data_IF_868454533417
#
_entry.id   IF_868454533417
#
_cell.length_a   1.000
_cell.length_b   1.000
_cell.length_c   1.000
_cell.angle_alpha   90.00
_cell.angle_beta   90.00
_cell.angle_gamma   90.00
#
_symmetry.space_group_name_H-M   'P 1'
#
loop_
_entity.id
_entity.type
_entity.pdbx_description
1 polymer ?
#
# COMPACT_ATOMS: atom_id res chain seq x y z
N UNK A 1 -57.83 60.20 8.86
CA UNK A 1 -57.81 59.45 7.94
C UNK A 1 -55.92 59.20 7.66
N UNK A 2 -55.19 57.98 8.98
CA UNK A 2 -53.49 57.98 8.28
C UNK A 2 -53.38 56.47 8.24
N UNK A 3 -52.88 56.50 6.81
CA UNK A 3 -52.64 55.25 5.73
C UNK A 3 -50.85 55.12 6.50
N UNK A 4 -51.29 53.85 7.42
CA UNK A 4 -50.03 53.23 7.80
C UNK A 4 -49.76 52.46 6.59
N UNK A 5 -47.80 52.83 5.89
CA UNK A 5 -47.45 52.12 5.03
C UNK A 5 -46.12 51.01 5.86
N UNK A 6 -46.52 49.95 5.91
CA UNK A 6 -45.69 48.70 6.35
C UNK A 6 -44.43 48.36 5.29
N UNK A 7 -43.80 48.89 5.38
CA UNK A 7 -42.08 48.16 4.63
C UNK A 7 -41.87 47.14 5.23
N UNK A 8 -42.17 46.39 4.45
CA UNK A 8 -41.25 44.91 4.82
C UNK A 8 -39.83 44.45 4.18
N UNK A 9 -39.12 44.63 5.15
CA UNK A 9 -37.50 43.91 4.53
C UNK A 9 -37.24 42.62 4.43
N UNK A 10 -36.88 42.21 3.47
CA UNK A 10 -36.92 40.67 3.05
C UNK A 10 -35.01 40.78 3.35
N UNK A 11 -34.70 40.54 4.40
CA UNK A 11 -33.63 40.27 4.39
C UNK A 11 -32.92 38.62 3.45
N UNK A 12 -32.55 39.04 2.46
CA UNK A 12 -32.06 37.93 2.01
C UNK A 12 -30.64 37.18 2.33
N UNK A 13 -30.80 35.99 2.83
CA UNK A 13 -29.55 35.28 3.53
C UNK A 13 -28.31 34.52 2.43
N UNK A 14 -27.80 35.39 1.98
CA UNK A 14 -26.86 34.58 1.34
C UNK A 14 -25.88 33.72 1.80
N UNK A 15 -26.53 32.64 1.53
CA UNK A 15 -25.73 31.40 1.56
C UNK A 15 -24.23 30.99 0.99
N UNK A 16 -23.21 31.04 1.20
CA UNK A 16 -21.78 31.01 0.43
C UNK A 16 -21.62 29.93 0.96
N UNK A 17 -22.08 29.05 0.04
CA UNK A 17 -21.31 27.22 -0.26
C UNK A 17 -19.95 27.41 -0.61
N UNK A 18 -19.27 27.18 0.86
CA UNK A 18 -17.42 26.89 0.00
C UNK A 18 -17.38 25.57 -0.09
N UNK A 19 -17.78 25.48 -1.78
CA UNK A 19 -17.44 23.92 -2.52
C UNK A 19 -15.83 23.64 -2.47
N UNK A 20 -15.54 22.94 -1.40
CA UNK A 20 -14.18 22.52 -1.35
C UNK A 20 -14.10 21.85 -3.23
N UNK A 21 -13.55 22.81 -3.92
CA UNK A 21 -13.02 22.19 -5.03
C UNK A 21 -11.75 20.97 -5.25
N UNK A 22 -12.16 20.07 -5.33
CA UNK A 22 -11.32 18.73 -5.35
C UNK A 22 -10.71 19.29 -6.42
N UNK A 23 -9.69 19.75 -6.60
CA UNK A 23 -8.53 19.96 -7.39
C UNK A 23 -8.02 18.59 -8.01
N UNK A 24 -8.32 18.42 -9.21
CA UNK A 24 -7.45 16.98 -9.80
C UNK A 24 -5.84 17.26 -9.14
N UNK A 25 -5.18 16.17 -8.81
CA UNK A 25 -3.65 16.14 -8.56
C UNK A 25 -3.39 16.95 -10.12
N UNK A 26 -1.91 17.78 -9.40
CA UNK A 26 -1.01 18.00 -10.79
C UNK A 26 -0.72 17.19 -11.28
N UNK A 27 0.26 17.16 -12.83
CA UNK A 27 1.14 16.59 -13.36
C UNK A 27 2.25 16.01 -12.78
N UNK A 28 2.77 16.89 -12.17
CA UNK A 28 4.24 16.95 -11.24
C UNK A 28 3.84 15.60 -10.12
N UNK A 29 2.62 16.01 -9.43
CA UNK A 29 1.92 14.97 -8.20
C UNK A 29 1.65 13.67 -8.89
N UNK A 30 1.08 13.15 -9.99
CA UNK A 30 1.24 12.34 -10.64
C UNK A 30 2.69 11.88 -10.90
N UNK A 31 3.34 12.42 -11.21
CA UNK A 31 5.04 11.52 -11.76
C UNK A 31 5.73 11.15 -10.67
N UNK A 32 5.49 12.07 -9.15
CA UNK A 32 6.04 11.13 -8.37
C UNK A 32 6.23 9.73 -7.07
N UNK A 33 4.49 9.92 -7.84
CA UNK A 33 3.80 8.47 -7.51
C UNK A 33 3.88 7.34 -9.04
N UNK A 34 4.50 8.09 -9.94
CA UNK A 34 4.82 6.89 -11.12
C UNK A 34 5.90 6.27 -11.85
N UNK A 35 7.39 6.28 -10.37
CA UNK A 35 8.34 5.65 -11.24
C UNK A 35 8.18 4.27 -10.91
N UNK A 36 9.16 3.60 -10.80
CA UNK A 36 9.67 2.15 -10.45
C UNK A 36 9.55 1.88 -9.38
N UNK A 37 9.56 0.81 -8.97
CA UNK A 37 9.20 -0.06 -7.53
C UNK A 37 10.79 0.51 -6.74
N UNK A 38 10.34 0.79 -5.73
CA UNK A 38 12.13 1.07 -4.74
C UNK A 38 12.65 2.45 -4.98
N UNK A 39 12.12 3.25 -6.48
CA UNK A 39 13.19 4.57 -6.73
C UNK A 39 12.79 5.39 -5.38
N UNK A 40 11.42 5.05 -4.80
CA UNK A 40 11.17 5.89 -3.69
C UNK A 40 11.94 5.47 -1.72
N UNK A 41 12.59 4.63 -2.14
CA UNK A 41 12.80 3.79 -0.71
C UNK A 41 13.37 5.12 0.28
N UNK A 42 14.68 5.43 -0.61
CA UNK A 42 14.76 7.25 0.89
C UNK A 42 13.60 7.83 0.99
N UNK A 43 13.58 7.97 0.25
CA UNK A 43 11.63 8.83 0.56
C UNK A 43 10.96 7.92 1.76
N UNK A 44 10.91 6.49 1.39
CA UNK A 44 10.24 5.88 2.93
C UNK A 44 10.91 5.77 4.22
N UNK A 45 12.13 5.72 4.07
CA UNK A 45 13.26 5.24 5.24
C UNK A 45 13.94 6.15 5.93
N UNK A 46 13.94 7.25 5.37
CA UNK A 46 14.27 8.90 6.09
C UNK A 46 13.11 10.03 6.29
N UNK A 47 13.75 10.77 7.37
CA UNK A 47 12.62 11.89 7.55
C UNK A 47 13.55 13.74 6.87
N UNK A 48 14.01 12.80 5.78
CA UNK A 48 14.57 14.10 5.22
C UNK A 48 13.88 15.40 4.20
N UNK A 49 13.01 14.33 3.65
CA UNK A 49 12.21 14.90 2.37
C UNK A 49 10.88 14.66 3.22
N UNK A 50 10.26 13.46 3.65
CA UNK A 50 8.84 13.43 4.04
C UNK A 50 8.70 13.02 5.47
N UNK A 51 7.67 13.13 6.39
CA UNK A 51 7.71 12.91 7.48
C UNK A 51 7.07 12.40 8.25
N UNK A 52 6.20 11.92 6.97
CA UNK A 52 4.49 10.82 7.22
C UNK A 52 4.31 10.45 6.32
N UNK A 53 3.80 9.08 6.45
CA UNK A 53 3.35 8.30 5.17
C UNK A 53 1.34 8.34 4.84
N UNK A 54 0.73 8.41 4.12
CA UNK A 54 -0.53 8.57 4.11
C UNK A 54 -0.95 7.21 3.16
N UNK A 55 -1.21 6.31 3.58
CA UNK A 55 -1.43 5.13 2.89
C UNK A 55 -3.14 5.17 2.65
N UNK A 56 -3.52 4.79 1.37
CA UNK A 56 -4.74 4.89 0.89
C UNK A 56 -4.87 3.99 0.62
N UNK A 57 -6.02 2.99 1.41
CA UNK A 57 -6.61 1.52 0.83
C UNK A 57 -7.68 1.57 0.51
N UNK A 58 -7.65 0.73 -1.07
CA UNK A 58 -8.68 0.34 -1.94
C UNK A 58 -9.63 -0.40 -1.65
N UNK A 59 -10.61 -1.01 -1.69
CA UNK A 59 -10.68 -2.31 -1.72
C UNK A 59 -12.31 -2.42 -2.20
N UNK A 60 -12.32 -3.67 -2.92
CA UNK A 60 -13.48 -4.03 -3.92
C UNK A 60 -14.33 -5.01 -2.68
N UNK A 61 -15.60 -5.09 -3.31
CA UNK A 61 -16.78 -5.45 -2.25
C UNK A 61 -16.43 -6.99 -1.96
N UNK A 62 -16.75 -7.03 -0.76
CA UNK A 62 -15.83 -8.77 -0.11
C UNK A 62 -14.77 -8.69 0.56
N UNK A 63 -13.74 -7.62 0.03
CA UNK A 63 -12.73 -7.97 -0.10
C UNK A 63 -11.65 -6.97 0.52
N UNK A 64 -13.13 -6.19 2.53
CA UNK A 64 -12.17 -5.47 3.13
C UNK A 64 -10.64 -5.77 3.55
N UNK A 65 -9.60 -5.14 3.90
CA UNK A 65 -8.33 -5.45 4.50
C UNK A 65 -8.63 -5.94 6.04
N UNK A 66 -8.16 -6.87 6.55
CA UNK A 66 -8.07 -7.79 7.53
C UNK A 66 -7.35 -6.56 8.32
N UNK A 67 -8.47 -6.46 9.58
CA UNK A 67 -8.04 -5.33 10.25
C UNK A 67 -6.50 -5.61 11.66
N UNK A 68 -6.19 -6.74 11.70
CA UNK A 68 -5.26 -7.69 12.70
C UNK A 68 -4.26 -7.51 11.34
N UNK A 69 -4.45 -7.88 10.21
CA UNK A 69 -3.02 -7.45 9.03
C UNK A 69 -3.01 -6.05 9.01
N UNK A 70 -4.12 -4.84 8.80
CA UNK A 70 -3.27 -3.80 8.74
C UNK A 70 -2.59 -3.51 10.27
N UNK A 71 -2.74 -3.72 11.30
CA UNK A 71 -2.37 -3.19 12.82
C UNK A 71 -0.71 -3.71 12.44
N UNK A 72 -0.68 -5.25 12.14
CA UNK A 72 0.91 -6.11 11.72
C UNK A 72 1.46 -5.26 10.63
N UNK A 73 1.16 -4.44 9.49
CA UNK A 73 1.54 -3.54 8.91
C UNK A 73 2.34 -2.54 9.40
N UNK A 74 1.58 -1.82 10.30
CA UNK A 74 1.84 -0.41 10.65
C UNK A 74 2.61 -0.86 11.51
N UNK A 75 2.93 -1.44 12.86
CA UNK A 75 3.54 -1.97 13.50
C UNK A 75 4.98 -2.29 12.72
N UNK A 76 5.29 -3.28 11.69
CA UNK A 76 5.95 -3.86 11.20
C UNK A 76 7.10 -1.96 10.40
N UNK A 77 6.43 -1.18 9.97
CA UNK A 77 6.86 0.07 9.13
C UNK A 77 7.19 1.13 10.18
N UNK A 78 6.64 0.65 11.58
CA UNK A 78 7.20 1.55 12.33
C UNK A 78 8.19 1.32 13.67
N UNK A 79 8.18 -0.19 13.17
CA UNK A 79 10.12 -0.66 13.08
C UNK A 79 11.43 -0.04 12.18
N UNK A 80 10.86 -0.19 11.15
CA UNK A 80 11.70 0.39 10.08
C UNK A 80 11.89 1.50 9.80
N UNK A 81 10.90 2.68 9.93
CA UNK A 81 10.64 3.98 9.47
C UNK A 81 11.03 4.96 10.57
N UNK A 82 12.12 6.02 9.57
CA UNK A 82 12.07 6.98 10.34
C UNK A 82 11.34 8.13 9.98
N UNK A 83 9.80 7.78 10.72
CA UNK A 83 8.36 9.01 10.25
C UNK A 83 7.78 9.38 11.74
N UNK A 84 8.37 10.43 11.89
CA UNK A 84 7.84 10.76 13.18
C UNK A 84 6.44 11.64 13.26
N UNK A 85 5.45 11.60 11.96
CA UNK A 85 4.33 12.02 11.43
C UNK A 85 3.36 10.52 11.59
N UNK A 86 4.23 9.27 11.20
CA UNK A 86 3.98 8.23 11.40
C UNK A 86 3.23 7.78 9.93
N UNK A 87 2.25 6.50 10.46
CA UNK A 87 1.40 6.00 8.97
C UNK A 87 0.02 6.21 9.61
N UNK A 88 -0.41 7.19 8.50
CA UNK A 88 -2.00 7.12 8.42
C UNK A 88 -2.87 6.44 7.65
N UNK A 89 -3.41 5.76 8.00
CA UNK A 89 -4.66 5.32 7.12
C UNK A 89 -5.73 5.60 6.92
N UNK A 90 -6.54 5.83 5.37
CA UNK A 90 -7.28 5.60 5.08
C UNK A 90 -7.93 4.60 4.32
N UNK A 91 -9.35 4.63 4.31
CA UNK A 91 -9.67 2.92 3.39
C UNK A 91 -10.99 3.48 2.80
N UNK A 92 -11.37 3.14 1.34
CA UNK A 92 -12.56 3.60 0.56
C UNK A 92 -13.03 2.32 0.05
N UNK A 93 -14.02 2.12 -0.28
CA UNK A 93 -14.98 0.93 -0.62
C UNK A 93 -14.79 1.50 -2.14
N UNK A 94 -14.61 0.66 -2.98
CA UNK A 94 -14.40 0.69 -4.83
C UNK A 94 -15.36 0.01 -5.27
N UNK A 95 -15.73 0.45 -6.57
CA UNK A 95 -16.46 -0.82 -7.08
C UNK A 95 -15.76 -2.14 -8.08
N UNK A 96 -16.48 -3.05 -8.13
CA UNK A 96 -15.53 -4.46 -8.57
C UNK A 96 -15.65 -4.23 -10.19
N UNK A 97 -14.53 -4.50 -10.89
CA UNK A 97 -14.32 -4.37 -12.37
C UNK A 97 -15.17 -5.59 -13.02
N UNK A 98 -15.84 -6.33 -12.15
CA UNK A 98 -16.10 -7.78 -12.87
C UNK A 98 -15.57 -8.56 -13.41
N UNK A 99 -14.15 -8.74 -13.73
CA UNK A 99 -13.08 -9.86 -14.29
C UNK A 99 -12.58 -10.48 -12.96
N UNK A 100 -12.92 -11.70 -12.96
CA UNK A 100 -12.24 -12.50 -12.12
C UNK A 100 -10.61 -12.61 -12.19
N UNK A 101 -10.46 -12.54 -13.49
CA UNK A 101 -8.28 -12.41 -13.64
C UNK A 101 -8.04 -10.65 -13.99
N UNK A 102 -7.16 -10.19 -13.06
CA UNK A 102 -6.66 -8.99 -13.47
C UNK A 102 -5.48 -9.29 -14.14
N UNK A 103 -4.60 -8.21 -15.43
CA UNK A 103 -3.45 -8.21 -15.37
C UNK A 103 -3.21 -6.31 -14.63
N UNK A 104 -1.39 -6.67 -15.02
CA UNK A 104 -0.96 -5.31 -14.07
C UNK A 104 -1.45 -4.37 -14.75
N UNK A 105 -1.69 -4.08 -15.96
CA UNK A 105 -2.26 -3.09 -16.87
C UNK A 105 -3.42 -2.48 -16.07
N UNK A 106 -4.38 -3.96 -16.18
CA UNK A 106 -5.87 -3.41 -15.44
C UNK A 106 -5.85 -2.57 -14.02
N UNK A 107 -5.03 -3.33 -13.18
CA UNK A 107 -4.57 -3.21 -11.73
C UNK A 107 -3.94 -1.70 -11.84
N UNK A 108 -3.10 -1.51 -12.56
CA UNK A 108 -2.75 0.01 -13.02
C UNK A 108 -4.01 1.18 -13.03
N UNK A 109 -4.89 0.43 -14.19
CA UNK A 109 -5.90 1.67 -14.89
C UNK A 109 -6.96 1.62 -13.69
N UNK A 110 -7.41 0.42 -12.94
CA UNK A 110 -7.91 0.75 -11.54
C UNK A 110 -7.65 2.16 -10.56
N UNK A 111 -6.08 1.83 -10.35
CA UNK A 111 -5.18 3.13 -9.87
C UNK A 111 -5.80 4.65 -10.18
N UNK A 112 -5.87 4.27 -11.29
CA UNK A 112 -5.24 6.31 -12.19
C UNK A 112 -6.60 6.35 -12.41
N UNK A 113 -7.56 5.80 -11.71
CA UNK A 113 -9.33 6.44 -11.94
C UNK A 113 -9.59 6.35 -10.60
N UNK A 114 -9.19 5.74 -9.54
CA UNK A 114 -9.51 5.58 -7.83
C UNK A 114 -8.72 6.41 -6.91
N UNK A 115 -7.45 6.42 -7.23
CA UNK A 115 -6.35 7.38 -6.49
C UNK A 115 -6.69 8.34 -5.90
N UNK A 116 -6.45 8.87 -5.04
CA UNK A 116 -7.12 10.16 -4.29
C UNK A 116 -6.11 10.51 -3.28
N UNK A 117 -5.24 10.01 -2.88
CA UNK A 117 -3.91 10.48 -2.08
C UNK A 117 -2.46 10.58 -3.08
N UNK A 118 -2.26 11.43 -3.04
CA UNK A 118 -0.72 11.74 -3.75
C UNK A 118 0.48 12.18 -2.74
N UNK A 119 1.58 12.14 -2.91
CA UNK A 119 2.59 12.62 -2.27
C UNK A 119 2.63 14.00 -2.46
N UNK A 120 2.62 15.05 -1.61
CA UNK A 120 2.62 16.65 -1.05
C UNK A 120 2.62 17.12 -0.23
N UNK A 121 3.28 18.22 0.22
CA UNK A 121 4.06 18.66 1.35
C UNK A 121 5.30 17.97 1.79
N UNK A 122 4.86 17.71 3.28
CA UNK A 122 5.78 16.63 3.85
C UNK A 122 5.22 15.13 4.44
N UNK A 123 4.16 14.26 3.21
CA UNK A 123 3.59 13.46 3.09
C UNK A 123 4.06 12.55 1.97
N UNK A 124 4.24 11.46 2.37
CA UNK A 124 4.61 10.57 1.08
C UNK A 124 3.30 9.83 0.84
N UNK A 125 2.73 9.91 -0.24
CA UNK A 125 0.96 9.37 -0.53
C UNK A 125 1.50 7.93 -1.01
N UNK A 126 0.62 6.92 -0.73
CA UNK A 126 0.88 5.25 -0.70
C UNK A 126 -0.74 4.68 -1.16
N UNK A 127 -0.60 3.98 -2.32
CA UNK A 127 -1.84 3.36 -2.56
C UNK A 127 -1.79 1.70 -2.62
N UNK A 128 -2.54 1.29 -2.27
CA UNK A 128 -2.97 0.12 -1.70
C UNK A 128 -4.21 -0.52 -2.36
N UNK A 129 -4.50 -1.44 -2.97
CA UNK A 129 -5.76 -2.18 -3.58
C UNK A 129 -5.88 -3.38 -3.37
N UNK A 130 -6.63 -3.71 -2.68
CA UNK A 130 -7.78 -5.12 -2.97
C UNK A 130 -8.55 -5.46 -3.54
N UNK A 131 -8.49 -6.37 -4.40
CA UNK A 131 -9.25 -6.58 -5.41
C UNK A 131 -9.84 -7.57 -5.31
N UNK A 132 -11.18 -7.74 -5.64
CA UNK A 132 -11.75 -8.96 -5.62
C UNK A 132 -11.49 -10.07 -6.84
N UNK A 133 -10.35 -9.91 -7.16
CA UNK A 133 -9.72 -10.77 -8.50
C UNK A 133 -9.01 -11.78 -8.30
N UNK A 134 -8.11 -12.89 -8.81
CA UNK A 134 -6.90 -13.16 -8.94
C UNK A 134 -5.61 -12.23 -10.00
N UNK A 135 -4.88 -12.90 -10.20
CA UNK A 135 -4.22 -12.10 -11.08
C UNK A 135 -3.56 -13.32 -11.84
N UNK A 136 -3.02 -13.10 -13.40
CA UNK A 136 -2.68 -13.96 -14.42
C UNK A 136 -2.48 -15.14 -14.19
N UNK A 137 -1.06 -15.10 -13.17
CA UNK A 137 -0.14 -16.08 -12.76
C UNK A 137 -1.15 -16.33 -11.42
N UNK A 138 -1.67 -17.98 -11.50
CA UNK A 138 -2.15 -18.37 -10.26
C UNK A 138 -1.69 -18.30 -8.72
N UNK A 139 0.01 -18.23 -8.29
CA UNK A 139 -0.11 -18.01 -7.09
C UNK A 139 0.61 -17.07 -6.90
N UNK A 140 0.68 -15.80 -7.62
CA UNK A 140 0.94 -14.56 -7.00
C UNK A 140 -0.34 -13.88 -6.29
N UNK A 141 -0.04 -13.57 -4.77
CA UNK A 141 -0.87 -12.69 -3.91
C UNK A 141 -0.86 -11.69 -3.87
N UNK A 142 0.28 -10.87 -4.19
CA UNK A 142 0.44 -9.30 -4.45
C UNK A 142 1.39 -8.92 -5.36
N UNK A 143 1.38 -7.22 -5.51
CA UNK A 143 2.18 -7.10 -6.63
C UNK A 143 2.70 -5.59 -6.31
N UNK A 144 3.94 -5.37 -5.66
CA UNK A 144 4.30 -3.96 -5.95
C UNK A 144 4.62 -3.74 -7.25
N UNK A 145 4.09 -2.48 -7.65
CA UNK A 145 3.86 -2.40 -9.33
C UNK A 145 4.46 -0.95 -9.71
N UNK A 146 4.49 0.02 -8.51
CA UNK A 146 4.85 1.37 -9.25
C UNK A 146 5.85 1.86 -7.14
N UNK A 147 6.43 3.16 -7.88
CA UNK A 147 7.60 3.25 -6.04
C UNK A 147 6.28 3.56 -5.03
N UNK A 148 5.10 3.78 -5.28
CA UNK A 148 4.64 3.94 -4.47
C UNK A 148 2.82 3.36 -4.35
N UNK A 149 3.38 2.03 -5.39
CA UNK A 149 1.71 1.69 -5.17
C UNK A 149 1.96 -0.47 -5.20
N UNK A 150 1.15 -0.48 -4.67
CA UNK A 150 0.86 -2.39 -4.36
C UNK A 150 -0.73 -2.48 -4.48
N UNK A 151 -0.43 -4.02 -4.76
CA UNK A 151 -1.90 -4.64 -4.92
C UNK A 151 -2.17 -5.72 -3.96
N UNK A 152 -3.26 -6.32 -3.79
CA UNK A 152 -3.12 -7.73 -3.25
C UNK A 152 -4.56 -8.24 -3.69
N UNK A 153 -4.00 -9.78 -4.09
CA UNK A 153 -5.57 -10.61 -4.92
C UNK A 153 -5.96 -10.66 -3.91
N UNK A 154 -7.13 -10.34 -3.27
CA UNK A 154 -8.15 -10.74 -2.59
C UNK A 154 -8.56 -12.32 -2.54
N UNK A 155 -8.79 -12.32 -4.12
CA UNK A 155 -9.44 -13.63 -4.09
C UNK A 155 -8.65 -14.82 -4.16
N UNK A 156 -7.57 -14.55 -4.44
CA UNK A 156 -6.32 -15.79 -4.70
C UNK A 156 -6.12 -15.71 -2.84
N UNK A 157 -6.06 -14.73 -2.04
CA UNK A 157 -5.78 -15.12 -0.67
C UNK A 157 -7.14 -15.67 0.17
N UNK A 158 -8.21 -14.90 -0.20
CA UNK A 158 -9.33 -15.72 0.43
C UNK A 158 -9.70 -16.63 0.45
N UNK A 159 -9.51 -17.54 -1.35
CA UNK A 159 -9.11 -18.84 -1.59
C UNK A 159 -8.33 -19.75 -0.92
N UNK A 160 -7.43 -18.91 -0.34
CA UNK A 160 -5.93 -20.10 0.47
C UNK A 160 -5.97 -19.82 1.96
N UNK A 161 -6.32 -18.96 2.39
CA UNK A 161 -6.77 -18.82 4.04
C UNK A 161 -8.38 -19.33 4.17
N UNK A 162 -8.11 -19.17 6.22
CA UNK A 162 -9.20 -19.72 6.52
C UNK A 162 -9.70 -21.00 6.87
N UNK A 163 -8.98 -22.30 6.21
CA UNK A 163 -9.42 -23.41 6.36
C UNK A 163 -8.47 -24.73 6.88
N UNK A 164 -9.35 -25.65 6.89
CA UNK A 164 -8.16 -26.62 7.72
C UNK A 164 -6.50 -26.40 7.15
N UNK A 165 -5.81 -26.82 7.63
CA UNK A 165 -4.43 -27.03 6.76
C UNK A 165 -4.39 -25.61 6.24
N UNK A 166 -4.64 -24.61 6.37
CA UNK A 166 -4.39 -22.88 5.70
C UNK A 166 -4.27 -22.31 6.80
N UNK A 167 -3.52 -21.19 6.65
CA UNK A 167 -3.36 -20.24 7.66
C UNK A 167 -4.18 -19.15 7.55
N UNK A 168 -4.47 -18.42 8.68
CA UNK A 168 -5.61 -17.01 8.85
C UNK A 168 -4.97 -16.28 7.58
N UNK A 169 -6.50 -15.42 7.45
CA UNK A 169 -6.66 -14.35 6.44
C UNK A 169 -6.07 -13.54 7.16
N UNK A 170 -5.72 -13.11 8.57
CA UNK A 170 -4.87 -12.18 9.22
C UNK A 170 -3.62 -12.78 8.88
N UNK A 171 -2.88 -13.63 8.64
CA UNK A 171 -1.47 -13.71 8.46
C UNK A 171 -0.62 -13.57 7.42
N UNK A 172 -2.32 -14.49 6.21
CA UNK A 172 -1.79 -14.62 5.01
C UNK A 172 -1.78 -13.02 3.96
N UNK A 173 -2.78 -12.22 4.87
CA UNK A 173 -2.63 -10.51 4.24
C UNK A 173 -1.20 -10.20 4.90
N UNK A 174 -1.15 -10.51 6.12
CA UNK A 174 0.17 -9.92 6.70
C UNK A 174 1.74 -10.07 5.99
N UNK A 175 2.34 -11.44 5.31
CA UNK A 175 2.89 -11.34 5.09
C UNK A 175 3.14 -11.07 3.62
N UNK A 176 1.90 -10.62 2.76
CA UNK A 176 1.80 -10.55 1.52
C UNK A 176 2.02 -8.28 1.49
N UNK A 177 0.98 -8.28 2.71
CA UNK A 177 1.26 -6.65 2.91
C UNK A 177 2.47 -6.25 3.20
N UNK A 178 3.51 -7.27 3.90
CA UNK A 178 4.75 -6.61 4.51
C UNK A 178 5.73 -6.84 3.22
N UNK A 179 5.68 -8.21 2.90
CA UNK A 179 6.67 -8.58 1.80
C UNK A 179 6.84 -7.77 0.56
N UNK A 180 5.22 -7.24 -0.27
CA UNK A 180 5.32 -6.14 -1.02
C UNK A 180 5.68 -4.86 -0.94
N UNK A 181 5.32 -4.45 0.53
CA UNK A 181 6.34 -3.04 0.89
C UNK A 181 7.70 -3.20 1.15
N UNK A 182 8.38 -4.00 1.63
CA UNK A 182 9.45 -4.33 1.44
C UNK A 182 10.13 -4.24 0.02
N UNK A 183 9.71 -4.61 -1.47
CA UNK A 183 9.88 -4.38 -2.76
C UNK A 183 9.77 -2.16 -2.50
N UNK A 184 8.77 -1.67 -2.10
CA UNK A 184 8.55 -0.07 -2.16
C UNK A 184 9.73 0.17 -1.11
N UNK A 185 9.99 -0.54 0.07
CA UNK A 185 11.16 0.08 0.15
C UNK A 185 12.39 -0.24 0.27
N UNK A 186 12.32 -0.67 -1.10
CA UNK A 186 13.50 -1.22 -1.80
C UNK A 186 14.83 -1.96 -1.35
N UNK A 187 13.99 -3.05 -1.19
CA UNK A 187 14.92 -4.14 -0.46
C UNK A 187 14.76 -5.10 -1.95
N UNK A 188 16.04 -6.16 -1.35
CA UNK A 188 16.39 -6.70 -2.27
C UNK A 188 17.23 -6.07 -3.79
N UNK A 189 18.31 -5.33 -3.84
CA UNK A 189 18.35 -4.64 -4.87
C UNK A 189 17.26 -3.40 -5.46
N UNK A 190 16.69 -3.28 -5.11
CA UNK A 190 15.39 -2.02 -6.16
C UNK A 190 15.66 -0.89 -5.34
N UNK A 191 16.75 -0.83 -4.67
CA UNK A 191 16.71 1.05 -4.10
C UNK A 191 17.46 1.27 -3.09
N UNK A 192 17.33 0.55 -1.99
CA UNK A 192 18.31 0.06 -0.78
C UNK A 192 19.38 -0.74 -1.48
N UNK A 193 20.20 0.25 -1.17
CA UNK A 193 21.77 -0.46 -1.62
C UNK A 193 22.05 -1.59 -0.65
N UNK A 194 22.42 -3.04 -1.04
CA UNK A 194 22.58 -3.55 -0.02
C UNK A 194 24.27 -3.92 0.11
N UNK A 195 24.27 -3.91 1.60
CA UNK A 195 25.04 -3.59 2.57
C UNK A 195 26.12 -5.47 2.07
N UNK A 196 25.67 -6.44 2.22
CA UNK A 196 26.37 -7.45 1.94
C UNK A 196 25.34 -8.02 0.12
N UNK A 197 25.94 -8.23 -0.68
CA UNK A 197 25.19 -9.51 -1.88
C UNK A 197 24.06 -10.67 -0.83
N UNK A 198 22.75 -10.46 -1.42
CA UNK A 198 22.23 -11.83 -0.44
C UNK A 198 20.85 -11.72 -1.48
N UNK A 199 21.09 -11.73 -2.75
CA UNK A 199 19.67 -11.56 -3.67
C UNK A 199 20.37 -13.06 -4.21
N UNK A 200 18.94 -13.27 -4.15
CA UNK A 200 18.70 -15.19 -5.09
C UNK A 200 18.87 -15.06 -5.92
N UNK A 201 20.27 -15.48 -6.34
CA UNK A 201 20.46 -16.10 -7.98
C UNK A 201 19.49 -16.15 -9.59
N UNK A 202 18.07 -17.03 -8.87
CA UNK A 202 17.65 -17.76 -9.86
C UNK A 202 15.94 -16.78 -9.18
N UNK A 203 16.14 -16.01 -8.06
CA UNK A 203 14.78 -14.85 -8.25
C UNK A 203 14.99 -13.67 -7.84
N UNK A 204 15.53 -12.77 -9.00
CA UNK A 204 15.69 -11.52 -8.62
C UNK A 204 14.84 -10.72 -7.63
N UNK A 205 15.36 -9.90 -7.16
CA UNK A 205 14.73 -8.97 -6.41
C UNK A 205 14.31 -9.44 -4.40
N UNK A 206 14.85 -10.32 -4.50
CA UNK A 206 14.56 -11.34 -3.53
C UNK A 206 15.64 -12.19 -2.55
N UNK A 207 15.38 -12.15 -1.20
CA UNK A 207 16.69 -12.58 -0.61
C UNK A 207 16.54 -13.96 -0.45
N UNK A 208 17.77 -14.50 -0.71
CA UNK A 208 18.08 -15.90 -0.74
C UNK A 208 18.18 -16.51 0.74
N UNK A 209 17.89 -16.33 1.59
CA UNK A 209 17.80 -17.08 3.09
C UNK A 209 16.01 -17.23 3.10
N UNK A 210 15.31 -18.53 2.68
CA UNK A 210 14.70 -18.92 3.24
C UNK A 210 13.43 -18.83 4.43
N UNK A 211 14.13 -18.36 5.31
CA UNK A 211 13.60 -17.88 6.40
C UNK A 211 13.20 -16.22 6.78
N UNK A 212 14.03 -15.31 5.02
CA UNK A 212 13.21 -13.87 5.62
C UNK A 212 12.03 -14.07 5.02
N UNK A 213 11.54 -12.52 5.26
CA UNK A 213 9.61 -12.08 4.64
C UNK A 213 10.12 -12.11 3.00
N UNK A 214 11.66 -11.73 2.79
CA UNK A 214 11.58 -10.90 1.49
C UNK A 214 12.48 -12.44 0.60
N UNK A 215 12.38 -13.72 1.20
CA UNK A 215 12.43 -14.93 0.42
C UNK A 215 10.92 -15.15 -0.73
N UNK A 216 11.60 -15.49 -1.86
CA UNK A 216 10.51 -15.74 -3.18
C UNK A 216 9.21 -16.49 -2.83
N UNK A 217 9.41 -17.19 -2.29
CA UNK A 217 8.41 -18.70 -1.58
C UNK A 217 7.89 -18.48 -0.66
N UNK A 218 8.31 -16.89 0.31
CA UNK A 218 7.79 -16.43 1.93
C UNK A 218 6.27 -16.86 1.54
N UNK A 219 5.72 -16.00 0.52
CA UNK A 219 4.10 -16.49 0.92
C UNK A 219 3.15 -17.92 0.70
N UNK A 220 3.91 -18.56 -0.53
CA UNK A 220 3.52 -19.76 -1.26
C UNK A 220 3.92 -20.68 -0.16
N UNK A 221 5.37 -20.38 0.86
CA UNK A 221 5.60 -21.49 1.75
C UNK A 221 4.34 -21.52 3.02
N UNK A 222 3.85 -19.77 3.76
CA UNK A 222 2.80 -19.92 4.33
C UNK A 222 1.43 -20.75 3.75
N UNK A 223 1.26 -20.32 2.81
CA UNK A 223 0.22 -20.64 2.27
C UNK A 223 -0.15 -22.40 1.99
N UNK A 224 1.13 -22.80 1.57
CA UNK A 224 0.89 -24.26 1.68
C UNK A 224 1.50 -25.09 3.52
N UNK A 225 1.60 -24.41 3.87
CA UNK A 225 1.72 -24.51 5.51
C UNK A 225 3.42 -25.42 5.58
N UNK A 226 4.00 -24.99 4.74
CA UNK A 226 5.28 -24.86 5.01
C UNK A 226 6.26 -24.22 6.25
N UNK A 227 5.81 -23.07 6.41
CA UNK A 227 5.84 -22.28 7.69
C UNK A 227 4.47 -21.54 8.47
N UNK A 228 4.75 -21.69 9.84
CA UNK A 228 3.37 -21.37 10.57
C UNK A 228 3.22 -20.16 10.88
N UNK A 229 3.86 -18.97 10.64
CA UNK A 229 4.18 -17.68 10.55
C UNK A 229 4.59 -16.81 9.74
N UNK A 230 4.57 -15.47 9.80
CA UNK A 230 5.11 -14.36 8.87
C UNK A 230 6.21 -14.85 9.38
N UNK A 231 7.40 -14.98 8.26
CA UNK A 231 8.77 -14.97 8.90
C UNK A 231 9.47 -13.42 8.95
N UNK A 232 10.21 -12.73 9.70
CA UNK A 232 10.84 -11.63 10.05
C UNK A 232 11.75 -11.19 8.76
N UNK A 233 11.94 -9.83 8.53
CA UNK A 233 13.40 -9.66 7.53
C UNK A 233 14.66 -10.50 8.33
N UNK A 234 15.09 -10.81 7.93
CA UNK A 234 16.56 -11.15 8.04
C UNK A 234 17.57 -10.02 8.20
N UNK A 235 18.82 -10.34 9.06
CA UNK A 235 19.61 -9.29 9.59
C UNK A 235 20.58 -8.47 8.32
N UNK A 236 20.07 -9.16 6.87
CA UNK A 236 21.12 -8.25 5.72
C UNK A 236 20.40 -7.43 5.35
N UNK A 237 18.75 -8.18 4.90
CA UNK A 237 17.59 -7.12 4.73
C UNK A 237 16.92 -5.75 5.55
N UNK A 238 17.45 -6.17 7.03
CA UNK A 238 17.23 -5.12 8.04
C UNK A 238 18.28 -3.92 7.98
N UNK A 239 19.69 -4.48 8.23
CA UNK A 239 20.85 -3.80 7.51
C UNK A 239 20.99 -3.05 6.17
N UNK A 240 20.50 -3.42 5.27
CA UNK A 240 20.15 -2.41 4.35
C UNK A 240 19.23 -1.34 4.42
N UNK A 241 17.98 -1.38 5.16
CA UNK A 241 17.28 -0.28 5.29
C UNK A 241 17.54 0.83 6.22
N UNK A 242 18.58 0.10 7.20
CA UNK A 242 18.85 0.86 8.25
C UNK A 242 20.34 1.59 7.56
N UNK A 243 21.18 1.50 6.61
CA UNK A 243 22.05 1.68 6.51
C UNK A 243 21.84 3.17 5.03
N UNK A 244 20.15 2.52 4.50
CA UNK A 244 19.56 3.78 3.60
C UNK A 244 18.54 4.46 3.93
N UNK A 245 18.50 4.75 5.25
CA UNK A 245 18.23 5.77 6.44
C UNK A 245 16.95 5.17 7.02
N UNK A 246 16.58 4.18 7.27
CA UNK A 246 15.80 3.24 8.42
C UNK A 246 16.43 3.17 9.57
N UNK A 247 15.75 3.05 10.34
CA UNK A 247 16.28 2.39 12.16
C UNK A 247 16.67 1.20 11.68
#
# INVERSE_FOLDING_TARGET
MIKNLLSSFVIILLLTQCSKKDTAPSVAQNNLNNLSVGASAKDFLATTKYQSINLEIQYMPGFAPNAAALNNLVGYLNTLLNKPGGVNITQKQIASTANPILTLAQVSDIEKINRTVFTAGTSLGVYFLFTDASYTEPKVLGLAYKNTSMTLFGKTVHDNSGGLGKPSLADLESIVEEHEFGHLLGLVNLGSTMQVVHEDAAHANHCDNKNCLMYWAAQVNLMSGIISSVPPLDANCRNDLKANGGK
#
